data_IF_103673846455
#
_entry.id   IF_103673846455
#
_cell.length_a   1.000
_cell.length_b   1.000
_cell.length_c   1.000
_cell.angle_alpha   90.00
_cell.angle_beta   90.00
_cell.angle_gamma   90.00
#
_symmetry.space_group_name_H-M   'P 1'
#
loop_
_entity.id
_entity.type
_entity.pdbx_description
1 polymer ?
#
# COMPACT_ATOMS: atom_id res chain seq x y z
N UNK A 1 2.98 -5.44 -27.39
CA UNK A 1 3.30 -6.80 -26.09
C UNK A 1 2.48 -5.70 -25.29
N UNK A 2 3.18 -4.04 -25.10
CA UNK A 2 2.31 -2.95 -23.69
C UNK A 2 1.57 -3.10 -24.24
N UNK A 3 1.46 -1.73 -25.58
CA UNK A 3 -0.34 -1.58 -26.03
C UNK A 3 -1.25 -2.22 -25.89
N UNK A 4 -0.56 -3.73 -25.94
CA UNK A 4 -2.04 -5.02 -26.06
C UNK A 4 -2.58 -4.82 -24.97
N UNK A 5 -1.47 -5.67 -24.18
CA UNK A 5 -1.95 -5.06 -22.73
C UNK A 5 -2.56 -4.46 -22.43
N UNK A 6 -2.41 -3.22 -22.17
CA UNK A 6 -2.95 -2.30 -22.18
C UNK A 6 -4.23 -1.82 -22.14
N UNK A 7 -4.98 -2.43 -23.63
CA UNK A 7 -6.06 -2.34 -23.75
C UNK A 7 -7.16 -2.77 -23.07
N UNK A 8 -6.84 -3.78 -22.11
CA UNK A 8 -7.80 -4.43 -20.99
C UNK A 8 -7.65 -3.35 -19.95
N UNK A 9 -7.66 -2.42 -19.92
CA UNK A 9 -7.39 -1.22 -19.06
C UNK A 9 -8.64 0.19 -19.70
N UNK A 10 -10.18 -0.16 -18.96
CA UNK A 10 -10.87 0.83 -19.89
C UNK A 10 -10.63 2.40 -19.47
N UNK A 11 -10.23 2.63 -18.34
CA UNK A 11 -9.85 3.69 -17.85
C UNK A 11 -9.04 4.07 -18.81
N UNK A 12 -7.46 3.45 -19.19
CA UNK A 12 -6.40 4.46 -19.98
C UNK A 12 -6.76 4.20 -21.34
N UNK A 13 -7.92 4.05 -21.73
CA UNK A 13 -8.51 4.39 -23.12
C UNK A 13 -8.84 5.71 -23.50
N UNK A 14 -8.78 6.00 -22.44
CA UNK A 14 -9.69 7.63 -22.45
C UNK A 14 -9.07 8.37 -21.45
N UNK A 15 -7.75 8.64 -20.68
CA UNK A 15 -7.53 9.26 -19.54
C UNK A 15 -6.13 9.06 -19.56
N UNK A 16 -5.07 9.78 -19.62
CA UNK A 16 -4.15 10.17 -18.78
C UNK A 16 -3.69 9.59 -17.37
N UNK A 17 -3.64 8.61 -17.08
CA UNK A 17 -3.56 8.06 -15.18
C UNK A 17 -2.24 8.06 -14.92
N UNK A 18 -2.29 9.13 -13.70
CA UNK A 18 -0.96 9.31 -12.74
C UNK A 18 -1.23 9.43 -11.41
N UNK A 19 -1.74 8.44 -10.92
CA UNK A 19 -2.85 8.22 -9.57
C UNK A 19 -2.97 7.02 -9.26
N UNK A 20 -1.62 6.06 -9.22
CA UNK A 20 -1.78 4.98 -8.86
C UNK A 20 -1.32 4.75 -7.56
N UNK A 21 -1.00 6.00 -6.91
CA UNK A 21 -0.73 5.75 -5.51
C UNK A 21 -2.04 6.07 -4.36
N UNK A 22 -3.26 6.54 -5.30
CA UNK A 22 -4.17 6.54 -5.08
C UNK A 22 -5.47 5.00 -5.01
N UNK A 23 -5.30 5.08 -6.27
CA UNK A 23 -6.08 3.81 -6.72
C UNK A 23 -5.71 3.48 -7.81
N UNK A 24 -5.59 2.08 -8.52
CA UNK A 24 -5.04 1.79 -9.58
C UNK A 24 -6.20 1.42 -11.00
N UNK A 25 -6.11 1.79 -11.97
CA UNK A 25 -7.59 1.57 -12.78
C UNK A 25 -7.72 -0.48 -13.35
N UNK A 26 -8.97 -1.02 -12.83
CA UNK A 26 -8.86 -2.42 -12.98
C UNK A 26 -8.84 -2.89 -14.73
N UNK A 27 -8.37 -3.87 -14.88
CA UNK A 27 -8.31 -4.76 -16.21
C UNK A 27 -9.76 -5.26 -16.16
N UNK A 28 -9.96 -5.02 -17.58
CA UNK A 28 -11.81 -5.68 -18.00
C UNK A 28 -11.91 -7.22 -17.61
N UNK A 29 -10.46 -8.29 -17.62
CA UNK A 29 -10.38 -9.60 -16.95
C UNK A 29 -10.88 -9.35 -15.41
N UNK A 30 -10.39 -8.71 -14.48
CA UNK A 30 -10.71 -8.55 -13.27
C UNK A 30 -12.20 -7.95 -12.97
N UNK A 31 -12.96 -7.37 -13.96
CA UNK A 31 -14.45 -6.68 -13.68
C UNK A 31 -14.80 -8.23 -14.00
N UNK A 32 -14.57 -8.54 -15.43
CA UNK A 32 -15.17 -9.80 -15.59
C UNK A 32 -15.61 -11.19 -14.77
N UNK A 33 -14.56 -11.52 -13.89
CA UNK A 33 -14.13 -12.69 -12.70
C UNK A 33 -15.06 -11.83 -11.64
N UNK A 34 -15.10 -10.48 -11.26
CA UNK A 34 -16.39 -10.44 -10.43
C UNK A 34 -17.78 -10.50 -10.20
N UNK A 35 -17.64 -10.22 -11.57
CA UNK A 35 -19.14 -10.41 -12.09
C UNK A 35 -20.11 -11.51 -12.12
N UNK A 36 -18.89 -12.63 -13.05
CA UNK A 36 -19.19 -14.10 -13.29
C UNK A 36 -19.00 -14.36 -11.97
N UNK A 37 -18.28 -14.38 -10.58
CA UNK A 37 -18.25 -14.63 -9.50
C UNK A 37 -19.98 -14.80 -9.04
N UNK A 38 -20.36 -13.09 -9.06
CA UNK A 38 -21.37 -12.71 -8.44
C UNK A 38 -23.14 -13.72 -9.22
N UNK A 39 -22.66 -14.10 -10.28
CA UNK A 39 -23.74 -14.34 -11.45
C UNK A 39 -23.49 -15.96 -10.68
N UNK A 40 -22.09 -16.73 -10.67
CA UNK A 40 -22.33 -18.23 -10.46
C UNK A 40 -23.05 -18.52 -9.35
N UNK A 41 -22.21 -17.69 -7.71
CA UNK A 41 -23.51 -17.64 -6.64
C UNK A 41 -24.65 -17.54 -6.90
N UNK A 42 -25.53 -16.90 -7.36
CA UNK A 42 -26.89 -16.21 -7.21
C UNK A 42 -27.25 -17.89 -8.19
N UNK A 43 -26.93 -18.10 -9.50
CA UNK A 43 -27.62 -19.25 -10.12
C UNK A 43 -27.59 -21.09 -9.50
N UNK A 44 -26.50 -20.80 -9.06
CA UNK A 44 -25.77 -22.15 -8.17
C UNK A 44 -26.44 -22.10 -6.98
N UNK A 45 -27.03 -21.32 -5.95
CA UNK A 45 -27.97 -21.30 -4.95
C UNK A 45 -26.94 -20.44 -3.44
N UNK A 46 -26.86 -19.39 -3.10
CA UNK A 46 -26.42 -19.07 -2.20
C UNK A 46 -26.33 -20.12 -1.09
N UNK A 47 -24.87 -19.95 -0.56
CA UNK A 47 -24.97 -20.80 0.66
C UNK A 47 -25.52 -22.59 0.70
N UNK A 48 -25.66 -22.67 -0.81
CA UNK A 48 -25.16 -24.44 -0.81
C UNK A 48 -23.94 -24.78 -0.32
N UNK A 49 -23.92 -26.26 -0.24
CA UNK A 49 -22.50 -27.16 0.11
C UNK A 49 -21.75 -26.59 -1.09
N UNK A 50 -21.90 -26.87 -2.32
CA UNK A 50 -20.92 -26.68 -3.77
C UNK A 50 -20.14 -25.36 -3.79
N UNK A 51 -21.28 -23.67 -3.46
CA UNK A 51 -20.96 -22.40 -3.15
C UNK A 51 -20.06 -22.30 -1.98
N UNK A 52 -20.53 -23.12 -0.38
CA UNK A 52 -19.20 -22.80 0.29
C UNK A 52 -17.93 -23.63 0.15
N UNK A 53 -18.00 -24.74 -0.58
CA UNK A 53 -16.81 -25.75 -0.69
C UNK A 53 -15.82 -24.55 -2.16
N UNK A 54 -16.54 -23.76 -2.93
CA UNK A 54 -16.03 -23.02 -4.03
C UNK A 54 -15.53 -21.71 -3.44
N UNK A 55 -15.92 -21.54 -2.16
CA UNK A 55 -15.48 -19.90 -1.56
C UNK A 55 -14.41 -20.10 -0.89
N UNK A 56 -14.31 -21.23 -0.03
CA UNK A 56 -13.34 -22.08 0.89
C UNK A 56 -12.31 -21.84 -0.13
N UNK A 57 -12.20 -22.85 -1.25
CA UNK A 57 -11.33 -22.78 -2.26
C UNK A 57 -10.70 -21.36 -3.23
N UNK A 58 -11.64 -20.69 -3.15
CA UNK A 58 -11.37 -19.05 -3.89
C UNK A 58 -10.35 -18.43 -2.60
N UNK A 59 -10.65 -18.31 -1.32
CA UNK A 59 -10.08 -17.57 -0.62
C UNK A 59 -8.72 -18.57 -0.66
N UNK A 60 -8.14 -20.02 -0.08
CA UNK A 60 -7.23 -20.42 -0.01
C UNK A 60 -6.58 -19.77 -1.54
N UNK A 61 -6.70 -19.84 -2.68
CA UNK A 61 -6.34 -19.87 -4.26
C UNK A 61 -5.75 -18.45 -3.59
N UNK A 62 -6.39 -17.53 -3.56
CA UNK A 62 -6.28 -15.89 -3.40
C UNK A 62 -4.73 -15.88 -2.52
N UNK A 63 -5.05 -16.63 -1.17
CA UNK A 63 -3.71 -16.26 -0.48
C UNK A 63 -2.54 -17.01 -1.09
N UNK A 64 -2.71 -17.80 -2.00
CA UNK A 64 -1.49 -18.77 -2.40
C UNK A 64 -1.22 -17.32 -3.39
N UNK A 65 -1.85 -17.00 -4.00
CA UNK A 65 -1.39 -15.94 -5.66
C UNK A 65 -0.79 -14.54 -4.72
N UNK A 66 -1.33 -14.35 -3.96
CA UNK A 66 -0.61 -13.53 -2.79
C UNK A 66 0.27 -13.30 -2.52
N UNK A 67 1.03 -15.04 -2.05
CA UNK A 67 1.96 -15.39 -1.29
C UNK A 67 3.24 -15.42 -2.14
N UNK A 68 2.85 -16.22 -3.50
CA UNK A 68 3.50 -16.16 -4.63
C UNK A 68 4.44 -14.59 -5.20
N UNK A 69 3.34 -13.75 -5.18
CA UNK A 69 3.64 -12.26 -5.38
C UNK A 69 4.69 -11.55 -4.21
N UNK A 70 4.10 -12.21 -2.49
CA UNK A 70 5.18 -11.70 -1.65
C UNK A 70 6.29 -12.58 -1.06
N UNK A 71 6.56 -14.10 -2.00
CA UNK A 71 7.47 -14.95 -1.70
C UNK A 71 7.60 -15.42 -0.31
N UNK A 72 6.44 -15.76 -0.07
CA UNK A 72 5.75 -16.01 1.76
C UNK A 72 5.00 -17.59 1.24
N UNK A 73 4.65 -18.08 2.18
CA UNK A 73 3.46 -18.80 2.74
C UNK A 73 2.39 -18.64 2.86
N UNK A 74 1.15 -18.95 2.05
CA UNK A 74 -0.55 -18.72 2.27
C UNK A 74 -0.50 -18.86 3.51
N UNK A 75 -0.27 -19.19 4.42
CA UNK A 75 -0.73 -19.40 6.14
C UNK A 75 0.57 -18.34 6.87
N UNK A 76 0.91 -17.04 6.79
CA UNK A 76 1.49 -16.19 7.04
C UNK A 76 0.26 -15.17 6.09
N UNK A 77 -0.34 -15.27 5.43
CA UNK A 77 -1.30 -14.04 4.95
C UNK A 77 -2.74 -14.38 5.83
N UNK A 78 -2.79 -12.67 6.34
CA UNK A 78 -4.69 -12.79 6.45
C UNK A 78 -5.12 -11.77 5.39
N UNK A 79 -6.35 -12.18 4.85
CA UNK A 79 -7.45 -11.81 3.90
C UNK A 79 -8.01 -10.56 5.03
N UNK A 80 -7.90 -9.02 4.63
CA UNK A 80 -8.75 -8.23 5.24
C UNK A 80 -9.21 -7.18 4.08
N UNK A 81 -9.89 -6.14 4.53
CA UNK A 81 -10.89 -5.31 3.28
C UNK A 81 -9.39 -4.13 2.92
N UNK A 82 -8.54 -3.58 3.52
CA UNK A 82 -7.56 -2.68 3.61
C UNK A 82 -6.25 -3.41 3.81
N UNK A 83 -5.30 -1.65 3.71
CA UNK A 83 -4.20 -1.82 4.45
C UNK A 83 -4.73 -1.17 5.98
N UNK A 84 -5.82 -0.48 6.22
CA UNK A 84 -5.82 -0.04 7.53
C UNK A 84 -6.12 -0.70 8.04
N UNK A 85 -7.05 -1.84 7.28
CA UNK A 85 -7.90 -3.09 8.46
C UNK A 85 -6.57 -4.02 8.87
N UNK A 86 -5.60 -4.21 8.09
CA UNK A 86 -4.44 -4.61 8.19
C UNK A 86 -3.79 -4.19 9.18
N UNK A 87 -3.33 -2.89 9.16
CA UNK A 87 -2.55 -2.62 10.64
C UNK A 87 -3.14 -2.18 11.35
N UNK A 88 -4.78 -2.26 11.85
CA UNK A 88 -5.48 -2.49 12.66
C UNK A 88 -5.43 -3.89 13.72
N UNK A 89 -5.06 -4.40 13.24
CA UNK A 89 -5.07 -6.21 13.46
C UNK A 89 -3.73 -5.97 14.78
N UNK A 90 -2.67 -5.88 14.47
CA UNK A 90 -1.39 -5.79 14.89
C UNK A 90 -1.69 -4.55 16.50
N UNK A 91 -2.00 -3.29 15.75
CA UNK A 91 -2.51 -2.72 16.94
C UNK A 91 -3.05 -2.93 17.86
N UNK A 92 -4.59 -3.67 17.41
CA UNK A 92 -5.04 -4.18 18.90
C UNK A 92 -5.25 -4.99 19.30
N UNK A 93 -4.02 -5.77 18.40
CA UNK A 93 -4.02 -7.79 19.13
C UNK A 93 -2.50 -7.56 20.10
N UNK A 94 -1.93 -6.61 20.29
CA UNK A 94 -0.51 -6.50 21.50
C UNK A 94 -0.73 -6.59 22.20
N UNK A 95 -0.69 -7.07 23.67
CA UNK A 95 -0.96 -7.26 24.75
C UNK A 95 -0.40 -5.92 25.27
N UNK A 96 -0.74 -4.66 25.31
CA UNK A 96 -0.25 -3.40 25.69
C UNK A 96 -0.21 -3.24 26.78
N UNK A 97 0.74 -2.99 27.65
CA UNK A 97 1.08 -2.20 29.10
C UNK A 97 0.90 -0.42 29.39
N UNK A 98 0.13 -0.02 30.04
CA UNK A 98 0.50 1.48 30.64
C UNK A 98 2.42 1.89 30.44
N UNK A 99 2.48 2.52 30.12
CA UNK A 99 4.18 3.07 29.55
C UNK A 99 4.81 2.07 28.43
N UNK A 100 4.36 1.15 27.83
CA UNK A 100 4.72 1.02 26.82
C UNK A 100 4.92 1.93 25.59
N UNK A 101 5.58 2.16 24.59
CA UNK A 101 5.61 2.91 23.80
C UNK A 101 5.57 2.89 22.46
N UNK A 102 5.22 3.82 21.59
CA UNK A 102 4.98 3.20 20.04
C UNK A 102 5.62 4.29 19.31
N UNK A 103 6.94 4.25 18.38
CA UNK A 103 7.58 4.75 17.76
C UNK A 103 6.92 5.01 15.99
N UNK A 104 6.53 6.24 15.38
CA UNK A 104 6.22 6.28 13.73
C UNK A 104 6.91 6.89 13.37
N UNK A 105 6.96 6.98 12.42
CA UNK A 105 7.30 8.27 11.34
C UNK A 105 6.72 9.17 11.15
N UNK A 106 7.08 10.46 10.89
CA UNK A 106 6.51 11.82 10.18
C UNK A 106 5.48 11.59 9.44
N UNK A 107 5.64 10.76 8.48
CA UNK A 107 5.37 10.25 6.97
C UNK A 107 4.42 9.34 7.13
N UNK A 108 3.19 9.01 7.73
CA UNK A 108 2.61 7.83 8.02
C UNK A 108 0.93 8.25 7.58
N UNK A 109 0.53 7.87 7.13
CA UNK A 109 -1.00 8.01 6.70
C UNK A 109 -1.63 8.41 7.69
N UNK A 110 -2.48 9.63 7.60
CA UNK A 110 -3.41 10.00 9.07
C UNK A 110 -4.39 8.96 8.86
N UNK A 111 -4.44 7.41 8.68
CA UNK A 111 -4.84 6.82 9.35
C UNK A 111 -4.87 5.27 10.28
N UNK A 112 -3.23 5.99 9.92
CA UNK A 112 -2.50 4.57 10.89
C UNK A 112 -2.02 5.64 12.12
N UNK A 113 -2.19 7.45 12.20
CA UNK A 113 -1.53 8.14 13.00
C UNK A 113 -2.60 7.98 14.28
N UNK A 114 -4.25 7.89 13.55
CA UNK A 114 -5.34 8.04 14.26
C UNK A 114 -5.55 6.67 14.99
N UNK A 115 -5.33 5.67 14.30
CA UNK A 115 -5.15 3.75 15.46
C UNK A 115 -4.29 4.14 15.51
N UNK A 116 -3.13 4.67 16.08
CA UNK A 116 -2.06 4.76 17.00
C UNK A 116 -2.37 5.36 18.23
N UNK A 117 -2.71 6.43 17.75
CA UNK A 117 -3.10 7.78 18.99
C UNK A 117 -4.30 7.29 19.45
N UNK A 118 -5.41 6.39 18.93
CA UNK A 118 -6.30 5.86 19.50
C UNK A 118 -5.97 4.23 20.89
N UNK A 119 -4.88 3.46 20.37
CA UNK A 119 -4.51 2.59 21.44
C UNK A 119 -3.90 3.48 22.43
N UNK A 120 -3.13 4.43 22.20
CA UNK A 120 -2.08 5.58 23.32
C UNK A 120 -3.76 6.00 24.69
N UNK A 121 -4.72 6.17 24.03
CA UNK A 121 -5.62 7.02 24.52
C UNK A 121 -6.18 6.16 25.69
N UNK A 122 -6.38 4.26 24.54
CA UNK A 122 -7.04 3.53 25.61
C UNK A 122 -6.48 2.70 26.49
N UNK A 123 -4.77 2.46 26.24
CA UNK A 123 -4.05 1.33 27.15
C UNK A 123 -3.37 2.30 27.49
N UNK A 124 -3.02 3.66 27.73
CA UNK A 124 -2.10 4.64 28.73
C UNK A 124 -0.58 4.15 27.51
N UNK A 125 -0.74 3.64 26.47
CA UNK A 125 0.92 3.78 25.53
C UNK A 125 1.46 5.25 25.55
N UNK A 126 2.48 5.29 24.99
CA UNK A 126 3.00 6.53 24.95
C UNK A 126 3.19 6.42 23.45
N UNK A 127 3.27 7.64 22.50
CA UNK A 127 4.31 7.52 21.16
C UNK A 127 4.82 8.46 21.05
N UNK A 128 5.72 8.35 20.32
CA UNK A 128 6.70 9.58 19.61
C UNK A 128 6.89 9.82 18.10
N UNK A 129 7.19 10.62 17.37
CA UNK A 129 7.60 11.02 16.08
C UNK A 129 8.83 11.02 15.99
N UNK A 130 9.65 9.72 14.77
CA UNK A 130 10.64 10.56 14.40
C UNK A 130 10.59 11.10 12.95
N UNK A 131 11.48 11.61 12.74
CA UNK A 131 10.96 12.72 11.41
C UNK A 131 12.36 12.22 10.10
N UNK A 132 11.26 11.40 9.67
CA UNK A 132 12.17 10.77 8.54
C UNK A 132 12.21 11.43 7.36
N UNK A 133 11.36 12.52 7.28
CA UNK A 133 10.70 13.27 6.12
C UNK A 133 12.44 14.13 5.89
N UNK A 134 13.12 14.34 7.01
CA UNK A 134 14.38 15.52 6.92
C UNK A 134 15.19 14.29 5.77
N UNK A 135 15.29 13.29 6.21
CA UNK A 135 15.98 12.00 4.97
C UNK A 135 15.86 12.11 3.63
N UNK A 136 14.54 12.87 3.27
CA UNK A 136 14.04 12.11 2.04
C UNK A 136 15.58 12.90 0.97
N UNK A 137 16.34 13.95 1.40
CA UNK A 137 17.28 14.38 0.57
C UNK A 137 18.70 14.37 0.99
N UNK A 138 18.90 13.46 1.89
CA UNK A 138 20.36 13.30 2.76
C UNK A 138 19.81 13.09 4.05
N UNK A 139 20.73 12.48 4.89
CA UNK A 139 20.84 11.55 6.14
C UNK A 139 20.36 10.36 5.82
N UNK A 140 20.62 9.24 7.02
CA UNK A 140 20.13 8.36 7.21
C UNK A 140 19.21 7.25 7.76
N UNK A 141 17.86 7.19 7.30
CA UNK A 141 17.15 6.94 8.03
C UNK A 141 16.93 5.69 9.29
N UNK A 142 17.66 4.99 8.89
CA UNK A 142 18.13 3.83 10.21
C UNK A 142 18.66 4.42 11.33
N UNK A 143 19.74 5.45 11.19
CA UNK A 143 20.19 6.19 12.14
C UNK A 143 19.17 6.96 13.04
N UNK A 144 18.63 7.76 12.14
CA UNK A 144 17.26 8.31 12.68
C UNK A 144 16.35 7.51 13.47
N UNK A 145 16.06 6.56 13.09
CA UNK A 145 15.05 5.52 13.96
C UNK A 145 16.21 5.42 15.24
N UNK A 146 17.35 4.79 15.32
CA UNK A 146 18.15 4.24 16.02
C UNK A 146 18.25 5.74 17.12
N UNK A 147 18.09 6.37 16.76
CA UNK A 147 18.41 7.50 17.93
C UNK A 147 17.16 8.14 18.55
N UNK A 148 16.12 7.82 17.78
CA UNK A 148 14.57 7.53 18.79
C UNK A 148 13.74 6.55 19.17
N UNK A 149 14.38 5.19 19.09
CA UNK A 149 14.20 4.02 20.00
C UNK A 149 14.69 4.40 21.11
N UNK A 150 13.51 4.10 22.51
CA UNK A 150 13.49 4.19 23.94
C UNK A 150 13.60 2.73 24.34
N UNK A 151 13.84 2.06 25.59
CA UNK A 151 13.77 1.08 26.34
C UNK A 151 12.68 0.89 26.56
N UNK A 152 11.44 1.63 26.03
CA UNK A 152 9.54 1.42 26.29
C UNK A 152 9.25 1.26 25.24
N UNK A 153 9.96 1.24 24.18
CA UNK A 153 9.69 1.17 22.81
C UNK A 153 9.50 -0.41 22.41
N UNK A 154 8.19 -0.40 22.13
CA UNK A 154 7.75 -2.26 21.66
C UNK A 154 7.53 -2.51 20.31
N UNK A 155 6.31 -1.26 19.77
CA UNK A 155 5.98 -1.11 17.95
C UNK A 155 6.96 0.28 17.59
N UNK A 156 7.80 -0.26 16.14
CA UNK A 156 7.73 0.81 15.13
C UNK A 156 7.05 0.40 14.37
N UNK A 157 6.49 1.49 14.11
CA UNK A 157 5.38 1.80 12.75
C UNK A 157 5.96 2.84 11.66
N UNK A 158 6.21 2.09 10.70
CA UNK A 158 6.82 3.08 9.18
C UNK A 158 5.74 2.24 8.18
N UNK A 159 5.75 3.69 7.10
CA UNK A 159 5.61 3.18 5.77
C UNK A 159 6.82 2.45 4.92
N UNK A 160 7.06 1.50 3.85
CA UNK A 160 8.12 1.15 2.98
C UNK A 160 8.29 2.06 2.26
N UNK A 161 7.21 2.69 1.59
CA UNK A 161 7.43 3.82 0.69
C UNK A 161 7.02 4.76 1.06
N UNK A 162 7.03 5.83 1.34
CA UNK A 162 6.68 7.07 1.74
C UNK A 162 5.51 7.77 0.75
N UNK A 163 4.10 7.60 1.20
CA UNK A 163 3.36 8.29 -0.03
C UNK A 163 3.29 9.42 -0.82
N UNK A 164 4.27 10.29 0.28
CA UNK A 164 4.21 11.78 0.04
C UNK A 164 5.15 12.48 -1.05
N UNK A 165 6.38 11.37 -1.07
CA UNK A 165 8.17 11.74 -1.50
C UNK A 165 8.01 10.43 -1.98
N UNK A 166 8.05 9.01 -2.02
CA UNK A 166 8.06 8.05 -2.88
C UNK A 166 9.40 7.55 -2.21
N UNK A 167 9.95 8.20 -1.12
CA UNK A 167 11.27 7.66 -0.11
C UNK A 167 10.81 6.03 -0.06
N UNK A 168 11.81 5.08 -0.55
CA UNK A 168 12.06 3.57 -0.40
C UNK A 168 12.62 3.69 1.16
N UNK A 169 12.22 3.25 2.16
CA UNK A 169 13.14 2.43 3.35
C UNK A 169 14.18 1.43 3.63
N UNK A 170 14.68 1.30 4.10
CA UNK A 170 15.53 -0.11 4.11
C UNK A 170 15.50 -1.08 5.15
N UNK A 171 14.04 -1.57 4.54
CA UNK A 171 13.15 -2.33 5.61
C UNK A 171 14.29 -3.30 6.55
N UNK A 172 14.75 -4.31 5.89
CA UNK A 172 15.90 -5.51 6.34
C UNK A 172 16.74 -4.94 7.60
N UNK A 173 17.39 -3.56 7.17
CA UNK A 173 18.42 -3.19 7.83
C UNK A 173 17.44 -2.49 9.38
N UNK A 174 16.64 -1.91 8.93
CA UNK A 174 15.46 -1.23 9.80
C UNK A 174 15.43 -2.51 11.07
N UNK A 175 14.76 -3.42 10.35
CA UNK A 175 14.24 -5.12 10.83
C UNK A 175 14.96 -5.44 12.11
N UNK A 176 16.12 -5.61 11.57
CA UNK A 176 17.75 -6.24 12.03
C UNK A 176 18.15 -5.33 12.98
N UNK A 177 17.94 -3.93 13.39
CA UNK A 177 18.34 -3.04 14.13
C UNK A 177 17.02 -3.05 15.52
N UNK A 178 15.73 -3.20 15.10
CA UNK A 178 15.12 -3.48 16.16
C UNK A 178 14.74 -4.47 16.86
N UNK A 179 14.66 -5.43 16.17
CA UNK A 179 15.02 -7.01 16.71
C UNK A 179 16.28 -7.14 17.84
N UNK A 180 17.59 -6.53 17.52
CA UNK A 180 18.62 -6.51 18.30
C UNK A 180 18.62 -5.65 19.41
N UNK A 181 17.55 -4.92 19.81
CA UNK A 181 16.81 -4.15 20.85
C UNK A 181 17.11 -5.05 22.33
N UNK A 182 17.27 -4.60 23.73
CA UNK A 182 17.32 -5.25 24.49
C UNK A 182 16.74 -4.45 25.55
N UNK A 183 16.07 -5.00 26.47
CA UNK A 183 15.56 -6.24 26.84
C UNK A 183 15.30 -6.67 26.17
N UNK A 184 14.10 -6.45 25.21
CA UNK A 184 13.17 -6.60 24.79
C UNK A 184 13.43 -5.97 22.72
N UNK A 185 13.18 -7.49 21.95
CA UNK A 185 13.06 -6.91 20.72
C UNK A 185 11.88 -5.66 20.19
N UNK A 186 12.03 -4.36 19.20
CA UNK A 186 11.31 -4.00 18.75
C UNK A 186 10.32 -4.51 17.79
N UNK A 187 8.87 -4.72 17.85
CA UNK A 187 8.45 -5.16 16.78
C UNK A 187 8.15 -4.22 15.91
N UNK A 188 7.90 -4.36 14.22
CA UNK A 188 7.67 -3.69 13.09
C UNK A 188 6.54 -4.24 12.44
N UNK A 189 5.99 -3.18 12.48
CA UNK A 189 4.29 -2.60 11.90
C UNK A 189 4.99 -1.69 10.63
N UNK A 190 4.36 -2.41 9.08
CA UNK A 190 4.83 -1.32 7.94
C UNK A 190 3.46 -1.32 7.29
N UNK A 191 3.32 0.00 6.70
CA UNK A 191 2.14 0.19 5.93
C UNK A 191 2.64 0.19 4.66
N UNK A 192 2.35 -0.62 3.65
CA UNK A 192 2.85 -1.13 2.39
C UNK A 192 1.96 -0.78 1.49
N UNK A 193 0.89 0.34 1.63
CA UNK A 193 0.00 0.57 0.40
C UNK A 193 0.62 0.80 -0.65
N UNK A 194 1.98 1.25 -0.76
CA UNK A 194 2.82 1.85 -1.77
C UNK A 194 3.63 0.92 -2.30
N UNK A 195 3.99 -0.18 -1.32
CA UNK A 195 5.03 -1.28 -2.08
C UNK A 195 4.64 -2.16 -2.54
N UNK A 196 3.32 -3.36 -2.00
CA UNK A 196 2.59 -4.01 -2.63
C UNK A 196 2.49 -3.84 -4.04
N UNK A 197 2.76 -4.72 -5.43
CA UNK A 197 2.65 -4.69 -6.38
C UNK A 197 3.61 -3.45 -7.59
N UNK A 198 4.15 -2.72 -6.76
CA UNK A 198 5.51 -1.80 -6.84
C UNK A 198 6.34 -1.80 -7.00
N UNK A 199 6.93 -2.75 -6.14
CA UNK A 199 8.37 -3.12 -5.82
C UNK A 199 8.22 -4.98 -5.64
N UNK A 200 9.63 -5.42 -6.20
CA UNK A 200 9.65 -7.08 -5.79
C UNK A 200 9.87 -7.40 -4.38
N UNK A 201 8.63 -7.64 -3.78
CA UNK A 201 9.12 -8.29 -2.79
C UNK A 201 9.26 -9.92 -2.15
N UNK A 202 10.35 -9.67 -1.60
CA UNK A 202 10.70 -11.19 -0.34
C UNK A 202 10.04 -10.97 1.05
N UNK A 203 9.35 -10.92 1.41
CA UNK A 203 8.91 -10.89 3.30
C UNK A 203 9.79 -11.09 4.07
N UNK A 204 9.99 -12.70 3.76
CA UNK A 204 11.06 -13.31 5.03
C UNK A 204 12.49 -12.45 4.50
N UNK A 205 12.98 -12.31 3.83
CA UNK A 205 13.89 -11.27 3.53
C UNK A 205 14.04 -10.22 4.27
N UNK A 206 13.17 -9.57 4.19
CA UNK A 206 12.73 -8.19 4.88
C UNK A 206 12.76 -8.36 6.33
N UNK A 207 12.22 -9.14 7.01
CA UNK A 207 12.63 -9.94 8.56
C UNK A 207 11.23 -9.25 9.05
N UNK A 208 10.21 -8.31 8.51
CA UNK A 208 9.52 -7.52 9.26
C UNK A 208 8.03 -8.42 10.03
N UNK A 209 7.78 -8.24 11.18
CA UNK A 209 6.85 -8.42 11.72
C UNK A 209 5.32 -8.94 11.26
N UNK A 210 5.08 -6.97 10.18
CA UNK A 210 3.52 -7.18 9.74
C UNK A 210 3.62 -5.96 8.99
N UNK A 211 3.44 -6.70 7.81
CA UNK A 211 3.22 -5.74 7.09
C UNK A 211 2.08 -5.63 5.74
N UNK A 212 1.28 -5.16 5.85
CA UNK A 212 0.10 -4.28 5.93
C UNK A 212 -0.22 -3.62 4.50
N UNK A 213 -1.41 -4.56 3.43
CA UNK A 213 -1.25 -4.08 2.35
C UNK A 213 -2.63 -3.79 1.66
N UNK A 214 -2.89 -3.33 0.23
CA UNK A 214 -3.90 -3.33 -0.33
C UNK A 214 -4.04 -3.50 -1.81
N UNK A 215 -5.22 -4.26 -2.26
CA UNK A 215 -4.95 -4.55 -3.49
C UNK A 215 -5.41 -3.53 -4.73
N UNK A 216 -6.05 -2.42 -4.55
CA UNK A 216 -6.64 -1.31 -4.99
C UNK A 216 -5.62 -0.37 -5.85
N UNK A 217 -4.25 -0.78 -5.54
CA UNK A 217 -3.54 0.31 -5.75
C UNK A 217 -3.00 0.01 -6.75
N UNK A 218 -1.51 -0.63 -6.79
CA UNK A 218 -0.31 -1.41 -7.93
C UNK A 218 -0.80 -2.50 -8.56
N UNK A 219 -1.61 -3.28 -7.31
CA UNK A 219 -2.07 -4.75 -8.20
C UNK A 219 -3.00 -4.18 -9.06
N UNK A 220 -3.93 -2.76 -9.61
CA UNK A 220 -4.93 -2.60 -9.77
C UNK A 220 -5.98 -3.74 -10.08
N UNK A 221 -6.02 -3.81 -8.58
CA UNK A 221 -7.70 -4.71 -8.01
C UNK A 221 -8.47 -4.27 -7.87
N UNK A 222 -9.32 -4.79 -7.04
CA UNK A 222 -11.02 -4.31 -6.51
C UNK A 222 -10.55 -3.55 -5.57
N UNK A 223 -11.15 -2.38 -5.17
CA UNK A 223 -11.01 -1.53 -3.37
C UNK A 223 -11.94 -2.81 -2.68
N UNK A 224 -11.84 -2.69 -1.36
CA UNK A 224 -11.83 -3.80 -0.02
C UNK A 224 -11.64 -5.07 -0.19
N UNK A 225 -10.52 -5.53 -0.92
CA UNK A 225 -9.42 -6.24 -0.23
C UNK A 225 -7.74 -5.55 -0.26
N UNK A 226 -7.72 -6.63 0.60
CA UNK A 226 -6.36 -6.58 1.05
C UNK A 226 -5.63 -7.42 1.84
N UNK A 227 -4.42 -7.28 2.56
CA UNK A 227 -3.99 -8.39 3.46
C UNK A 227 -2.78 -7.83 4.46
N UNK A 228 -2.93 -8.67 5.52
CA UNK A 228 -1.46 -9.02 6.29
C UNK A 228 -1.01 -9.97 6.53
N UNK A 229 0.29 -9.88 5.95
CA UNK A 229 1.65 -10.21 6.43
C UNK A 229 1.96 -10.85 8.08
N UNK A 230 2.13 -11.39 8.36
CA UNK A 230 2.21 -11.92 9.91
C UNK A 230 3.68 -12.56 9.63
N UNK A 231 5.23 -12.27 10.02
CA UNK A 231 5.85 -13.45 10.80
C UNK A 231 5.67 -14.57 10.97
N UNK A 232 6.11 -15.87 11.00
CA UNK A 232 5.44 -16.71 11.80
C UNK A 232 6.25 -16.39 13.37
N UNK A 233 6.99 -16.32 14.18
CA UNK A 233 7.11 -16.07 15.53
C UNK A 233 6.60 -15.13 15.99
N UNK A 234 6.26 -13.79 15.04
CA UNK A 234 5.18 -12.51 15.90
C UNK A 234 3.66 -12.91 16.01
N UNK A 235 3.40 -14.12 14.99
CA UNK A 235 2.44 -14.61 15.27
C UNK A 235 1.60 -15.12 16.47
N UNK A 236 2.16 -15.38 17.92
CA UNK A 236 2.00 -15.18 19.10
C UNK A 236 2.17 -14.07 20.15
N UNK A 237 2.55 -13.26 19.26
CA UNK A 237 2.59 -11.67 20.04
C UNK A 237 1.16 -10.97 19.94
N UNK A 238 0.66 -10.90 18.91
CA UNK A 238 -1.08 -10.60 18.71
C UNK A 238 -2.09 -11.63 18.92
N UNK A 239 -3.26 -10.82 19.43
CA UNK A 239 -4.70 -11.93 19.52
C UNK A 239 -5.83 -11.36 18.95
N UNK A 240 -6.09 -12.37 18.04
CA UNK A 240 -7.63 -11.66 16.76
C UNK A 240 -8.22 -10.25 18.34
N UNK A 241 -8.68 -9.40 17.61
CA UNK A 241 -9.52 -8.24 18.47
C UNK A 241 -10.80 -8.84 18.20
N UNK A 242 -11.23 -8.69 16.75
CA UNK A 242 -12.45 -9.24 16.54
C UNK A 242 -12.38 -10.86 16.22
N UNK A 243 -13.60 -11.42 16.72
CA UNK A 243 -13.34 -13.01 16.39
C UNK A 243 -15.07 -13.32 15.93
N UNK A 244 -14.52 -14.25 14.70
CA UNK A 244 -16.05 -14.77 14.50
C UNK A 244 -15.31 -16.10 13.94
N UNK A 245 -16.78 -16.96 13.12
CA UNK A 245 -16.93 -17.94 12.64
C UNK A 245 -14.98 -18.88 11.57
N UNK A 246 -14.61 -17.74 11.06
CA UNK A 246 -13.70 -18.08 9.94
C UNK A 246 -12.49 -18.17 10.95
N UNK A 247 -12.29 -17.79 12.03
CA UNK A 247 -11.17 -17.30 12.78
C UNK A 247 -10.89 -18.57 13.60
N UNK A 248 -11.94 -19.21 14.05
CA UNK A 248 -12.45 -20.37 15.28
C UNK A 248 -11.88 -22.16 14.68
N UNK A 249 -11.65 -22.66 15.24
CA UNK A 249 -11.92 -23.86 15.17
C UNK A 249 -12.96 -24.65 16.15
N UNK A 250 -13.64 -25.55 16.17
CA UNK A 250 -14.59 -25.84 16.41
C UNK A 250 -14.75 -27.62 16.39
N UNK A 251 -15.22 -28.30 17.22
CA UNK A 251 -15.67 -29.88 18.08
C UNK A 251 -16.90 -30.16 17.06
N UNK A 252 -17.16 -31.50 17.07
CA UNK A 252 -18.54 -32.04 16.53
C UNK A 252 -19.18 -31.60 16.32
N UNK A 253 -19.72 -31.14 18.05
CA UNK A 253 -20.84 -30.27 18.49
C UNK A 253 -20.82 -29.01 18.02
N UNK A 254 -19.64 -28.48 17.25
CA UNK A 254 -20.00 -27.26 16.60
C UNK A 254 -19.35 -25.70 17.69
N UNK A 255 -18.93 -26.45 18.99
CA UNK A 255 -18.04 -25.61 20.02
C UNK A 255 -16.85 -25.21 19.77
N UNK A 256 -16.96 -24.03 19.93
CA UNK A 256 -15.82 -23.08 19.80
C UNK A 256 -14.76 -23.93 20.45
N UNK A 257 -13.57 -24.18 19.89
CA UNK A 257 -12.30 -25.58 20.87
C UNK A 257 -10.93 -24.35 21.05
N UNK A 258 -11.27 -23.37 19.93
CA UNK A 258 -9.87 -22.21 19.87
C UNK A 258 -9.48 -21.40 18.36
N UNK A 259 -8.39 -21.18 17.87
CA UNK A 259 -7.99 -20.35 17.06
C UNK A 259 -8.12 -21.21 16.02
N UNK A 260 -7.68 -20.80 14.33
CA UNK A 260 -6.67 -20.65 13.65
C UNK A 260 -5.48 -21.33 14.13
N UNK A 261 -4.34 -21.45 13.49
CA UNK A 261 -2.52 -21.67 13.65
C UNK A 261 -2.20 -20.78 12.80
N UNK A 262 -2.66 -20.71 12.09
CA UNK A 262 -2.31 -19.43 10.97
C UNK A 262 -2.75 -17.86 10.62
N UNK A 263 -2.55 -17.22 9.98
CA UNK A 263 -2.91 -15.43 9.52
C UNK A 263 -4.67 -15.80 9.43
N UNK A 264 -5.11 -16.88 9.44
CA UNK A 264 -6.93 -16.70 9.08
C UNK A 264 -7.55 -16.58 10.51
N UNK A 265 -7.16 -16.73 11.71
CA UNK A 265 -7.12 -16.33 12.90
C UNK A 265 -7.92 -14.91 12.91
N UNK A 266 -7.16 -14.16 11.93
CA UNK A 266 -7.61 -12.78 12.28
C UNK A 266 -8.93 -12.23 11.01
N UNK A 267 -9.31 -13.55 10.26
CA UNK A 267 -10.77 -13.58 9.38
C UNK A 267 -11.57 -13.41 10.12
N UNK A 268 -12.55 -12.78 9.81
CA UNK A 268 -13.92 -12.30 11.10
C UNK A 268 -14.67 -13.40 10.37
N UNK A 269 -15.64 -12.99 9.29
CA UNK A 269 -16.89 -13.79 9.25
C UNK A 269 -17.15 -13.44 7.55
N UNK A 270 -18.20 -13.53 6.74
CA UNK A 270 -18.57 -13.07 5.77
C UNK A 270 -17.83 -12.15 5.11
N UNK A 271 -17.48 -12.24 3.96
CA UNK A 271 -16.54 -11.06 2.85
C UNK A 271 -17.45 -10.88 1.80
N UNK A 272 -17.28 -10.09 0.62
CA UNK A 272 -16.81 -9.89 -0.83
C UNK A 272 -16.56 -10.78 -1.18
N UNK A 273 -16.57 -12.36 -1.47
CA UNK A 273 -15.86 -13.67 -2.31
C UNK A 273 -15.86 -12.94 -3.82
N UNK A 274 -16.79 -12.56 -4.36
CA UNK A 274 -16.52 -12.14 -5.72
C UNK A 274 -15.02 -11.08 -6.04
N UNK A 275 -14.95 -10.40 -4.70
CA UNK A 275 -13.77 -9.69 -5.29
C UNK A 275 -12.24 -10.34 -4.85
N UNK A 276 -12.39 -11.17 -4.25
CA UNK A 276 -11.48 -12.37 -4.51
C UNK A 276 -10.91 -12.95 -6.05
N UNK A 277 -12.40 -13.16 -6.28
CA UNK A 277 -11.91 -13.48 -8.19
C UNK A 277 -11.53 -12.48 -8.95
N UNK A 278 -11.82 -11.40 -8.90
CA UNK A 278 -11.06 -10.18 -8.94
C UNK A 278 -9.36 -9.95 -9.19
N UNK A 279 -8.94 -10.35 -7.45
CA UNK A 279 -8.42 -9.58 -7.39
C UNK A 279 -7.13 -10.87 -8.01
N UNK A 280 -7.56 -12.00 -7.73
CA UNK A 280 -6.76 -12.93 -8.54
C UNK A 280 -6.44 -12.82 -9.99
N UNK A 281 -7.37 -12.36 -10.90
CA UNK A 281 -7.45 -11.88 -12.25
C UNK A 281 -6.34 -11.10 -12.71
N UNK A 282 -6.43 -9.69 -11.49
CA UNK A 282 -5.69 -8.27 -11.60
C UNK A 282 -4.13 -9.12 -11.78
N UNK A 283 -3.71 -10.21 -10.33
CA UNK A 283 -2.54 -10.20 -10.20
C UNK A 283 -1.70 -11.11 -11.42
N UNK A 284 -2.91 -11.98 -11.74
CA UNK A 284 -2.60 -13.12 -12.90
C UNK A 284 -2.51 -12.08 -14.17
N UNK A 285 -3.21 -10.98 -14.70
CA UNK A 285 -3.31 -10.30 -15.76
C UNK A 285 -1.87 -9.71 -15.67
N UNK A 286 -1.55 -9.13 -14.82
CA UNK A 286 -0.16 -8.45 -14.47
C UNK A 286 1.39 -9.24 -14.88
N UNK A 287 1.03 -10.66 -14.12
CA UNK A 287 2.17 -11.62 -14.55
C UNK A 287 2.32 -11.82 -15.98
N UNK A 288 1.16 -11.93 -17.02
CA UNK A 288 1.68 -12.16 -18.34
C UNK A 288 1.70 -11.33 -19.16
N UNK A 289 2.44 -9.98 -18.53
CA UNK A 289 2.78 -9.00 -18.98
C UNK A 289 4.19 -8.76 -18.62
N UNK A 290 4.66 -9.55 -17.12
CA UNK A 290 6.09 -9.68 -16.63
C UNK A 290 6.33 -10.28 -15.36
N UNK A 291 7.54 -10.57 -14.47
CA UNK A 291 8.06 -10.70 -13.20
C UNK A 291 7.54 -9.29 -12.78
N UNK A 292 7.77 -9.29 -11.14
CA UNK A 292 7.90 -8.13 -10.59
C UNK A 292 9.11 -7.07 -10.68
N UNK A 293 9.65 -7.54 -11.15
CA UNK A 293 11.57 -7.61 -10.92
C UNK A 293 11.09 -6.33 -12.39
N UNK A 294 10.46 -7.14 -13.42
CA UNK A 294 10.53 -6.22 -14.86
C UNK A 294 9.57 -5.50 -14.85
N UNK A 295 8.34 -5.61 -14.49
CA UNK A 295 7.36 -4.31 -13.63
C UNK A 295 8.25 -3.13 -13.10
N UNK A 296 8.89 -3.31 -11.82
CA UNK A 296 9.52 -2.42 -11.17
C UNK A 296 11.06 -1.85 -11.81
N UNK A 297 11.37 -2.27 -12.65
CA UNK A 297 12.18 -2.03 -13.46
C UNK A 297 11.76 -0.80 -14.70
N UNK A 298 10.98 -0.82 -14.84
CA UNK A 298 9.95 0.08 -15.74
C UNK A 298 9.16 0.82 -15.32
N UNK A 299 9.08 1.14 -13.88
CA UNK A 299 8.48 1.65 -13.30
C UNK A 299 9.97 2.92 -12.96
N UNK A 300 10.92 2.46 -12.34
CA UNK A 300 12.25 3.10 -12.29
C UNK A 300 12.53 3.82 -13.69
N UNK A 301 12.52 3.03 -14.70
CA UNK A 301 12.87 3.82 -16.17
C UNK A 301 11.86 5.41 -16.39
N UNK A 302 10.27 5.26 -16.32
CA UNK A 302 9.31 6.25 -16.00
C UNK A 302 9.77 6.99 -15.36
N UNK A 303 9.73 6.51 -13.98
CA UNK A 303 10.03 7.72 -12.70
C UNK A 303 11.24 8.52 -13.14
N UNK A 304 12.22 8.03 -13.35
CA UNK A 304 13.57 9.06 -13.58
C UNK A 304 13.13 9.69 -15.26
N UNK A 305 12.36 9.32 -15.95
CA UNK A 305 11.66 9.89 -17.24
C UNK A 305 11.48 11.82 -16.48
N UNK A 306 9.97 10.74 -16.00
CA UNK A 306 8.82 12.00 -15.60
C UNK A 306 9.86 12.84 -14.41
N UNK A 307 10.57 12.53 -13.48
CA UNK A 307 11.67 13.40 -12.44
C UNK A 307 12.50 14.24 -13.53
N UNK A 308 13.31 13.81 -14.23
CA UNK A 308 14.37 14.72 -15.74
C UNK A 308 13.23 15.73 -15.96
N UNK A 309 12.06 15.01 -16.81
CA UNK A 309 11.29 16.37 -17.18
C UNK A 309 10.67 17.27 -16.73
N UNK A 310 10.08 16.98 -15.14
CA UNK A 310 9.65 17.78 -14.65
C UNK A 310 10.27 19.04 -14.01
N UNK A 311 11.84 18.28 -13.57
CA UNK A 311 13.04 19.13 -13.20
C UNK A 311 13.48 20.58 -14.36
N UNK A 312 13.07 19.86 -15.55
CA UNK A 312 13.62 21.31 -16.43
C UNK A 312 12.43 22.52 -16.27
N UNK A 313 11.36 22.25 -15.82
CA UNK A 313 10.07 23.07 -15.73
C UNK A 313 10.54 24.54 -15.35
N UNK A 314 10.23 25.98 -15.44
CA UNK A 314 10.04 26.69 -14.78
C UNK A 314 9.54 27.05 -13.69
N UNK A 315 9.29 27.41 -12.74
CA UNK A 315 8.35 27.53 -11.38
C UNK A 315 7.74 26.04 -10.88
N UNK A 316 8.53 25.31 -11.15
CA UNK A 316 8.66 23.63 -10.20
C UNK A 316 9.39 23.47 -9.73
N UNK A 317 9.36 22.49 -8.83
CA UNK A 317 10.07 22.24 -7.46
C UNK A 317 9.98 20.86 -7.45
N UNK A 318 11.29 19.69 -7.66
CA UNK A 318 10.62 18.35 -6.69
C UNK A 318 10.65 18.67 -5.32
N UNK A 319 10.25 18.04 -4.89
CA UNK A 319 10.49 17.11 -3.49
C UNK A 319 11.75 16.65 -3.09
N UNK A 320 11.77 15.50 -3.90
CA UNK A 320 13.60 14.90 -4.15
C UNK A 320 14.07 15.86 -5.11
N UNK A 321 15.65 15.52 -4.85
CA UNK A 321 16.92 15.96 -4.85
C UNK A 321 17.34 15.15 -6.30
N UNK A 322 16.72 13.67 -6.17
CA UNK A 322 16.92 12.71 -6.94
C UNK A 322 15.67 12.17 -7.50
N UNK A 323 15.84 11.23 -8.78
CA UNK A 323 14.74 10.30 -8.83
C UNK A 323 14.33 9.10 -7.77
N UNK A 324 12.88 9.21 -7.35
CA UNK A 324 12.44 7.99 -6.62
C UNK A 324 13.33 6.89 -6.91
N UNK A 325 13.57 5.63 -6.25
CA UNK A 325 13.45 4.36 -6.37
C UNK A 325 11.99 3.82 -6.06
N UNK A 326 10.81 4.23 -6.68
CA UNK A 326 9.05 4.10 -6.70
C UNK A 326 8.83 4.88 -7.85
N UNK A 327 7.38 4.74 -8.05
CA UNK A 327 6.63 4.82 -9.35
C UNK A 327 5.78 6.58 -8.60
N UNK A 328 6.54 7.11 -7.28
CA UNK A 328 5.56 8.10 -7.03
C UNK A 328 6.56 9.84 -6.80
N UNK A 329 6.14 10.44 -7.64
CA UNK A 329 6.93 11.79 -7.87
C UNK A 329 6.56 12.80 -7.78
N UNK A 330 6.73 13.52 -6.17
CA UNK A 330 6.13 15.13 -5.95
C UNK A 330 7.32 15.68 -6.25
N UNK A 331 6.26 16.64 -6.32
CA UNK A 331 6.92 18.44 -6.87
C UNK A 331 5.91 19.41 -6.17
N UNK A 332 6.35 20.61 -5.81
CA UNK A 332 5.37 22.14 -5.58
C UNK A 332 5.92 22.62 -6.81
N UNK A 333 4.65 23.56 -7.15
CA UNK A 333 4.38 24.51 -8.01
C UNK A 333 4.80 25.76 -7.13
N UNK A 334 5.60 26.81 -7.43
CA UNK A 334 6.13 27.80 -7.15
C UNK A 334 5.71 29.18 -7.56
N UNK A 335 5.29 30.18 -6.78
CA UNK A 335 4.86 31.68 -7.03
C UNK A 335 5.81 32.29 -6.18
N UNK A 336 6.28 33.31 -6.84
CA UNK A 336 7.50 34.02 -6.20
C UNK A 336 8.49 32.99 -5.59
N UNK A 337 8.79 32.15 -6.25
CA UNK A 337 10.03 30.96 -5.93
C UNK A 337 9.23 30.68 -4.60
N UNK A 338 8.42 30.31 -4.35
CA UNK A 338 7.55 30.30 -2.76
C UNK A 338 6.80 29.05 -3.07
N UNK A 339 5.96 27.70 -2.31
CA UNK A 339 5.33 26.47 -3.02
C UNK A 339 4.17 27.44 -2.31
N UNK A 340 3.22 27.02 -3.99
CA UNK A 340 1.99 27.87 -3.20
C UNK A 340 0.64 26.77 -3.45
N UNK A 341 0.09 26.57 -2.49
CA UNK A 341 -1.02 24.85 -2.31
C UNK A 341 -2.03 25.89 -2.69
N UNK A 342 -2.08 27.01 -3.42
CA UNK A 342 -3.56 27.51 -4.56
C UNK A 342 -3.32 26.77 -5.81
N UNK A 343 -1.93 26.89 -6.06
CA UNK A 343 -1.64 26.75 -7.43
C UNK A 343 -1.23 25.25 -7.55
N UNK A 344 -1.32 24.14 -6.71
CA UNK A 344 -1.48 22.99 -6.59
C UNK A 344 -2.33 22.35 -6.75
N UNK A 345 -3.46 22.93 -6.05
CA UNK A 345 -5.08 22.64 -6.34
C UNK A 345 -5.47 23.13 -7.44
N UNK A 346 -5.57 24.34 -7.76
CA UNK A 346 -6.09 25.25 -9.36
C UNK A 346 -5.29 23.83 -10.30
N UNK A 347 -3.87 23.79 -10.50
CA UNK A 347 -3.13 22.66 -11.08
C UNK A 347 -3.72 21.25 -11.51
N UNK A 348 -4.31 20.66 -10.15
CA UNK A 348 -4.65 19.37 -10.43
C UNK A 348 -6.16 19.24 -11.13
N UNK A 349 -7.15 20.52 -10.42
CA UNK A 349 -8.63 20.69 -11.26
C UNK A 349 -8.64 20.90 -12.36
N UNK A 350 -7.69 21.81 -12.77
CA UNK A 350 -7.57 21.96 -14.45
C UNK A 350 -7.38 20.78 -15.54
N UNK A 351 -6.01 20.14 -14.77
CA UNK A 351 -5.28 19.08 -15.41
C UNK A 351 -6.94 17.54 -15.43
N UNK A 352 -7.39 17.55 -14.52
CA UNK A 352 -8.49 16.46 -14.20
C UNK A 352 -9.92 17.13 -15.68
N UNK A 353 -9.83 18.53 -15.84
CA UNK A 353 -10.92 18.69 -16.30
C UNK A 353 -10.41 18.17 -18.07
N UNK A 354 -9.13 18.51 -17.91
CA UNK A 354 -8.32 17.93 -19.65
C UNK A 354 -8.51 16.44 -19.64
N UNK A 355 -9.05 15.81 -18.55
CA UNK A 355 -8.35 14.21 -18.65
C UNK A 355 -7.41 13.83 -18.11
N UNK A 356 -6.59 14.18 -17.52
CA UNK A 356 -5.19 14.12 -16.78
C UNK A 356 -5.34 14.00 -14.93
N UNK A 357 -5.21 12.90 -14.57
CA UNK A 357 -5.35 12.39 -12.74
C UNK A 357 -4.10 12.89 -12.76
N UNK A 358 -3.99 13.79 -10.99
CA UNK A 358 -2.95 13.51 -10.63
C UNK A 358 -3.76 14.19 -8.91
N UNK A 359 -2.78 13.68 -8.25
CA UNK A 359 -3.46 14.11 -6.85
C UNK A 359 -2.80 15.45 -5.97
N UNK A 360 -3.08 16.28 -5.01
CA UNK A 360 -2.79 17.00 -4.28
C UNK A 360 -2.59 16.61 -2.95
N UNK A 361 -1.55 16.36 -2.12
CA UNK A 361 -1.16 16.16 -1.12
C UNK A 361 -1.16 17.04 0.40
N UNK A 362 -1.37 16.66 1.00
CA UNK A 362 -1.79 17.64 2.12
C UNK A 362 -0.33 18.37 3.08
N UNK A 363 0.53 17.25 3.09
CA UNK A 363 1.69 17.10 4.11
C UNK A 363 2.82 16.34 3.18
N UNK A 364 3.81 17.06 2.60
CA UNK A 364 3.71 18.20 2.74
C UNK A 364 2.50 18.99 1.59
N UNK A 365 2.47 19.81 1.74
CA UNK A 365 1.24 20.28 0.64
C UNK A 365 1.99 20.88 -1.02
N UNK A 366 2.09 19.71 -1.56
CA UNK A 366 2.62 19.37 -2.81
C UNK A 366 1.55 18.54 -4.07
N UNK A 367 1.74 18.51 -5.11
CA UNK A 367 1.41 17.85 -6.54
C UNK A 367 2.06 16.31 -6.56
N UNK A 368 1.52 15.50 -6.40
CA UNK A 368 1.82 14.04 -6.66
C UNK A 368 1.36 13.43 -8.33
N UNK A 369 2.53 13.06 -8.93
CA UNK A 369 2.13 12.55 -10.41
C UNK A 369 3.15 10.66 -9.90
N UNK A 370 2.22 9.88 -10.42
CA UNK A 370 2.23 8.47 -10.43
C UNK A 370 2.40 7.54 -11.53
N UNK A 371 3.85 7.40 -11.82
CA UNK A 371 4.18 6.32 -12.88
C UNK A 371 3.26 4.67 -12.17
N UNK A 372 3.18 3.96 -13.62
CA UNK A 372 2.83 2.75 -13.20
C UNK A 372 3.82 1.76 -14.53
N UNK A 373 4.32 0.58 -14.80
CA UNK A 373 4.34 -0.02 -15.50
C UNK A 373 3.52 -0.10 -16.80
N UNK A 374 2.44 0.64 -16.44
CA UNK A 374 1.53 0.80 -17.66
C UNK A 374 1.27 1.95 -18.31
N UNK A 375 2.00 2.93 -17.84
CA UNK A 375 2.30 4.47 -18.13
C UNK A 375 3.05 3.99 -19.71
N UNK A 376 2.90 5.24 -20.93
CA UNK A 376 3.49 5.30 -22.11
C UNK A 376 4.58 6.35 -21.61
N UNK A 377 5.82 6.26 -22.09
CA UNK A 377 6.61 7.20 -22.34
C UNK A 377 6.34 8.43 -23.04
N UNK A 378 5.04 8.43 -24.03
CA UNK A 378 4.65 9.30 -24.51
C UNK A 378 3.61 9.97 -23.95
N UNK A 379 2.83 9.47 -22.80
CA UNK A 379 2.31 9.73 -21.67
C UNK A 379 2.60 11.01 -20.64
N UNK A 380 3.96 10.24 -20.11
CA UNK A 380 5.15 11.11 -19.43
C UNK A 380 5.31 12.73 -19.94
N UNK A 381 5.62 12.26 -21.40
CA UNK A 381 6.09 13.42 -22.10
C UNK A 381 4.65 14.53 -22.37
N UNK A 382 3.80 14.37 -22.71
CA UNK A 382 2.81 14.82 -22.80
C UNK A 382 2.06 15.37 -21.95
N UNK A 383 2.01 14.45 -20.37
CA UNK A 383 2.02 15.23 -18.89
C UNK A 383 2.65 16.31 -19.29
N UNK A 384 4.25 16.23 -18.99
CA UNK A 384 5.06 17.54 -18.77
C UNK A 384 5.06 18.52 -19.85
N UNK A 385 4.65 18.90 -20.56
CA UNK A 385 4.01 19.52 -21.80
C UNK A 385 2.49 20.39 -21.20
N UNK A 386 1.45 19.31 -20.61
CA UNK A 386 0.60 19.48 -20.36
C UNK A 386 0.50 20.42 -19.15
N UNK A 387 1.22 20.31 -18.37
CA UNK A 387 1.39 21.19 -17.09
C UNK A 387 2.33 22.28 -17.11
N UNK A 388 3.34 22.47 -17.89
CA UNK A 388 3.98 23.33 -18.45
C UNK A 388 2.77 24.54 -19.32
N UNK A 389 2.18 24.17 -20.23
CA UNK A 389 0.82 24.80 -20.47
C UNK A 389 -0.28 25.21 -19.71
N UNK A 390 -0.63 24.67 -18.92
CA UNK A 390 -1.91 24.86 -17.93
C UNK A 390 -0.85 25.99 -16.36
N UNK A 391 0.26 25.65 -16.24
CA UNK A 391 1.03 26.33 -14.80
C UNK A 391 0.96 27.62 -15.91
N UNK A 392 1.33 28.13 -16.98
CA UNK A 392 1.55 29.09 -17.65
C UNK A 392 0.26 30.13 -17.68
N UNK A 393 -1.06 29.43 -17.93
CA UNK A 393 -2.41 29.89 -18.17
C UNK A 393 -2.60 30.33 -16.61
N UNK A 394 -2.82 29.68 -15.33
CA UNK A 394 -3.13 29.76 -14.15
C UNK A 394 -2.26 31.04 -13.71
N UNK A 395 -0.50 31.50 -13.92
CA UNK A 395 0.02 32.17 -13.39
C UNK A 395 -0.16 33.26 -14.54
N UNK A 396 -1.27 33.68 -15.28
CA UNK A 396 -1.53 34.35 -16.27
C UNK A 396 -3.12 35.33 -15.34
N UNK A 397 -4.14 34.44 -14.67
CA UNK A 397 -4.88 35.20 -13.85
C UNK A 397 -5.15 35.34 -12.69
#
# INVERSE_FOLDING_TARGET
>A
MLMEHRRAFPALAKTQYFNYGGQGPMAQPALEAIFQAHQFVQTAGPFSRGINSWIQELAAQTRTRMAEELRTTADNLTLTEDVTVGCNIPLWGLSWQPGDHILMSDCEHPGVIAAVQEICRRFGVQYSVCPLMATVNGGDPVAVIEDHLRPETRLLVISHIFWNTGQVLPLQTICQLCHARTPKPVLVLVDAAQSVGSLPLNLPDLEVDFYAFTGHKWWCGPAGLGGLYIRPDALSDIRPTFIGWRSITTDAEANPTGWKSNGQRFEVATSNYPLLAGLQAAIKYQHEWGAAEQRYQRICQLSQLLWSKLADLPNLRLVRNTPPDSGLISFWVLVDGEPSPRMHKALVEDLEHQGVFLRTLLSPNCVRACVHYLTLESEVIQLVQTIQITMQKLMNQ
#
